data_IF_098649080883
#
_entry.id   IF_098649080883
#
_cell.length_a   1.000
_cell.length_b   1.000
_cell.length_c   1.000
_cell.angle_alpha   90.00
_cell.angle_beta   90.00
_cell.angle_gamma   90.00
#
_symmetry.space_group_name_H-M   'P 1'
#
loop_
_entity.id
_entity.type
_entity.pdbx_description
1 polymer ?
#
# COMPACT_ATOMS: atom_id res chain seq x y z
N UNK A 1 -16.61 -26.98 1.11
CA UNK A 1 -15.34 -26.94 -0.10
C UNK A 1 -15.17 -26.28 -0.77
N UNK A 2 -16.32 -26.00 -1.58
CA UNK A 2 -16.95 -24.85 -2.64
C UNK A 2 -15.75 -23.31 -2.59
N UNK A 3 -16.36 -22.61 -1.46
CA UNK A 3 -16.14 -21.56 -0.85
C UNK A 3 -14.42 -21.63 -0.46
N UNK A 4 -13.74 -22.12 0.52
CA UNK A 4 -12.72 -22.66 0.21
C UNK A 4 -11.75 -22.21 -0.96
N UNK A 5 -12.10 -22.39 -1.84
CA UNK A 5 -11.11 -22.65 -3.33
C UNK A 5 -11.54 -21.73 -3.74
N UNK A 6 -12.75 -20.81 -4.07
CA UNK A 6 -13.16 -19.38 -4.37
C UNK A 6 -12.20 -18.38 -3.78
N UNK A 7 -12.27 -18.37 -2.30
CA UNK A 7 -11.47 -17.39 -1.70
C UNK A 7 -9.93 -17.88 -1.86
N UNK A 8 -9.18 -18.79 -2.52
CA UNK A 8 -8.20 -19.19 -2.45
C UNK A 8 -7.87 -18.34 -3.96
N UNK A 9 -9.05 -18.54 -5.14
CA UNK A 9 -8.33 -18.44 -6.46
C UNK A 9 -8.20 -17.03 -6.61
N UNK A 10 -9.44 -16.14 -5.77
CA UNK A 10 -9.82 -14.57 -6.16
C UNK A 10 -8.34 -14.32 -5.59
N UNK A 11 -8.02 -14.54 -4.30
CA UNK A 11 -6.77 -13.76 -3.77
C UNK A 11 -5.72 -13.90 -4.28
N UNK A 12 -5.61 -15.22 -4.85
CA UNK A 12 -4.74 -15.40 -6.01
C UNK A 12 -4.23 -14.84 -7.15
N UNK A 13 -5.14 -14.48 -7.31
CA UNK A 13 -5.48 -13.68 -8.78
C UNK A 13 -5.30 -11.94 -8.17
N UNK A 14 -5.74 -11.70 -7.07
CA UNK A 14 -5.45 -10.28 -6.67
C UNK A 14 -3.91 -10.37 -6.57
N UNK A 15 -3.44 -11.51 -5.32
CA UNK A 15 -2.21 -11.64 -5.62
C UNK A 15 -0.88 -11.66 -6.23
N UNK A 16 -1.63 -12.19 -7.63
CA UNK A 16 -1.03 -12.01 -9.16
C UNK A 16 -0.52 -10.84 -9.50
N UNK A 17 -1.75 -10.29 -9.47
CA UNK A 17 -1.98 -8.92 -10.40
C UNK A 17 -2.15 -7.61 -9.73
N UNK A 18 -2.29 -7.79 -8.33
CA UNK A 18 -1.89 -6.44 -7.85
C UNK A 18 -0.62 -5.83 -8.08
N UNK A 19 -0.11 -5.26 -9.17
CA UNK A 19 1.38 -4.50 -9.40
C UNK A 19 1.27 -3.46 -9.44
N UNK A 20 2.03 -3.06 -8.42
CA UNK A 20 2.09 -1.12 -8.16
C UNK A 20 1.63 -0.50 -7.04
N UNK A 21 1.04 -1.56 -6.29
CA UNK A 21 0.99 -1.25 -4.90
C UNK A 21 -0.66 -0.83 -4.02
N UNK A 22 -0.96 -0.47 -2.88
CA UNK A 22 -2.07 -0.63 -2.16
C UNK A 22 -3.63 -0.27 -3.05
N UNK A 23 -3.45 1.11 -3.65
CA UNK A 23 -4.55 1.45 -4.32
C UNK A 23 -4.81 0.76 -5.57
N UNK A 24 -3.37 0.71 -5.82
CA UNK A 24 -3.32 -0.42 -7.50
C UNK A 24 -4.54 -1.79 -7.59
N UNK A 25 -4.32 -2.13 -6.28
CA UNK A 25 -4.94 -3.27 -6.28
C UNK A 25 -6.42 -3.04 -5.55
N UNK A 26 -6.89 -2.28 -5.47
CA UNK A 26 -8.19 -2.10 -4.84
C UNK A 26 -9.40 -2.42 -6.09
N UNK A 27 -9.37 -1.83 -7.14
CA UNK A 27 -10.09 -2.12 -8.44
C UNK A 27 -10.20 -3.41 -8.58
N UNK A 28 -9.24 -4.13 -8.47
CA UNK A 28 -9.33 -5.58 -8.71
C UNK A 28 -9.77 -6.43 -8.00
N UNK A 29 -9.57 -6.07 -6.20
CA UNK A 29 -9.98 -6.50 -5.00
C UNK A 29 -11.98 -6.37 -4.98
N UNK A 30 -11.85 -5.06 -5.77
CA UNK A 30 -13.66 -4.77 -5.78
C UNK A 30 -14.10 -5.59 -6.83
N UNK A 31 -13.78 -5.53 -7.96
CA UNK A 31 -13.86 -6.73 -9.18
C UNK A 31 -14.57 -7.92 -8.76
N UNK A 32 -13.44 -8.41 -7.64
CA UNK A 32 -13.49 -9.81 -7.18
C UNK A 32 -14.89 -10.32 -6.53
N UNK A 33 -14.80 -9.50 -5.18
CA UNK A 33 -15.76 -9.71 -4.10
C UNK A 33 -16.43 -8.98 -4.35
N UNK A 34 -17.18 -7.76 -4.67
CA UNK A 34 -18.39 -6.87 -5.50
C UNK A 34 -19.23 -7.77 -6.31
N UNK A 35 -18.38 -7.69 -7.39
CA UNK A 35 -18.88 -8.05 -8.82
C UNK A 35 -18.88 -9.30 -9.02
N UNK A 36 -17.92 -9.90 -8.76
CA UNK A 36 -17.29 -11.63 -9.35
C UNK A 36 -18.30 -12.44 -8.39
N UNK A 37 -17.75 -12.56 -7.27
CA UNK A 37 -18.50 -13.19 -6.24
C UNK A 37 -20.06 -12.44 -5.29
N UNK A 38 -20.08 -11.12 -5.44
CA UNK A 38 -21.00 -11.20 -4.73
C UNK A 38 -20.67 -11.23 -3.03
N UNK A 39 -19.40 -11.02 -2.55
CA UNK A 39 -19.46 -11.40 -1.14
C UNK A 39 -19.22 -10.63 -0.02
N UNK A 40 -19.25 -9.10 -0.57
CA UNK A 40 -19.44 -7.86 0.06
C UNK A 40 -20.24 -6.79 -0.89
N UNK A 41 -21.03 -6.01 -0.01
CA UNK A 41 -22.01 -4.62 -0.73
C UNK A 41 -20.76 -3.82 -1.04
N UNK A 42 -20.85 -2.66 -1.78
CA UNK A 42 -20.36 -1.86 -1.83
C UNK A 42 -20.03 -0.51 -0.85
N UNK A 43 -20.98 -0.81 0.37
CA UNK A 43 -20.78 -0.04 1.50
C UNK A 43 -19.96 -0.84 1.85
N UNK A 44 -20.14 -2.34 2.68
CA UNK A 44 -19.43 -2.96 3.31
C UNK A 44 -17.63 -3.27 2.40
N UNK A 45 -17.36 -3.06 1.44
CA UNK A 45 -16.04 -2.71 0.66
C UNK A 45 -15.88 -1.24 0.82
N UNK A 46 -16.24 0.15 0.87
CA UNK A 46 -16.06 1.17 1.41
C UNK A 46 -15.25 0.55 2.73
N UNK A 47 -16.07 0.06 3.91
CA UNK A 47 -15.68 -0.15 5.60
C UNK A 47 -14.64 -0.90 5.43
N UNK A 48 -14.16 -1.93 4.40
CA UNK A 48 -13.20 -2.99 3.80
C UNK A 48 -11.95 -2.09 4.12
N UNK A 49 -11.90 -1.40 2.90
CA UNK A 49 -10.96 -0.12 2.49
C UNK A 49 -10.69 0.36 3.62
N UNK A 50 -11.52 1.24 4.61
CA UNK A 50 -10.63 1.82 6.20
C UNK A 50 -10.23 1.25 6.64
N UNK A 51 -10.62 -0.01 6.86
CA UNK A 51 -9.85 -0.47 7.95
C UNK A 51 -8.58 -1.28 7.69
N UNK A 52 -8.38 -1.76 6.20
CA UNK A 52 -7.04 -1.71 5.44
C UNK A 52 -6.20 -0.71 5.38
N UNK A 53 -6.63 0.40 5.34
CA UNK A 53 -5.83 1.57 5.56
C UNK A 53 -5.26 1.97 7.14
N UNK A 54 -6.28 1.93 7.76
CA UNK A 54 -5.71 1.94 9.39
C UNK A 54 -5.20 0.61 9.93
N UNK A 55 -5.26 -0.54 9.14
CA UNK A 55 -4.20 -1.60 9.82
C UNK A 55 -3.06 -1.62 9.11
N UNK A 56 -1.75 -2.17 10.05
CA UNK A 56 -0.40 -1.68 9.27
C UNK A 56 -0.41 -2.99 8.17
N UNK A 57 -0.35 -3.06 7.10
CA UNK A 57 0.27 -3.78 6.07
C UNK A 57 -0.32 -3.32 4.85
N UNK A 58 0.21 -4.54 4.10
CA UNK A 58 -0.57 -4.49 2.57
C UNK A 58 -1.74 -4.73 2.50
N UNK A 59 -2.71 -3.40 1.61
CA UNK A 59 -3.74 -3.80 1.50
C UNK A 59 -4.20 -4.35 1.18
N UNK A 60 -4.07 -5.36 -0.06
CA UNK A 60 -4.23 -6.53 -0.52
C UNK A 60 -4.49 -7.56 0.60
N UNK A 61 -3.02 -8.01 1.31
CA UNK A 61 -3.61 -8.78 2.41
C UNK A 61 -4.12 -8.78 3.41
N UNK A 62 -4.76 -7.20 3.80
CA UNK A 62 -5.84 -6.82 4.87
C UNK A 62 -6.70 -7.21 4.43
N UNK A 63 -7.48 -6.66 3.13
CA UNK A 63 -8.53 -7.33 2.41
C UNK A 63 -8.93 -8.85 2.52
N UNK A 64 -7.75 -9.21 2.03
CA UNK A 64 -7.82 -10.87 1.60
C UNK A 64 -7.87 -11.26 3.41
N UNK A 65 -7.46 -10.88 4.83
CA UNK A 65 -7.73 -11.42 5.86
C UNK A 65 -9.28 -11.29 6.00
N UNK A 66 -9.39 -9.92 6.02
CA UNK A 66 -11.06 -9.57 6.27
C UNK A 66 -11.71 -10.10 5.15
N UNK A 67 -11.76 -10.63 4.66
CA UNK A 67 -12.82 -11.16 3.33
C UNK A 67 -13.16 -12.13 4.14
N UNK A 68 -11.87 -13.02 4.35
CA UNK A 68 -12.03 -14.63 4.34
C UNK A 68 -12.13 -14.72 6.02
N UNK A 69 -12.26 -13.64 6.65
CA UNK A 69 -13.08 -13.94 8.05
C UNK A 69 -14.21 -13.67 7.86
N UNK A 70 -15.30 -12.63 6.84
CA UNK A 70 -16.49 -12.35 6.46
C UNK A 70 -16.69 -13.88 5.99
N UNK A 71 -16.32 -14.55 5.40
CA UNK A 71 -17.16 -15.08 4.54
C UNK A 71 -16.90 -16.48 4.93
N UNK A 72 -15.75 -17.29 5.70
CA UNK A 72 -15.25 -18.41 6.27
C UNK A 72 -14.77 -18.10 7.36
N UNK A 73 -15.09 -17.52 8.42
CA UNK A 73 -14.16 -17.23 9.32
C UNK A 73 -12.74 -17.31 9.85
N UNK A 74 -12.20 -18.10 10.96
CA UNK A 74 -10.78 -17.74 10.67
C UNK A 74 -9.95 -18.70 9.72
N UNK A 75 -10.70 -20.01 9.38
CA UNK A 75 -10.05 -20.63 8.28
C UNK A 75 -9.94 -19.66 6.50
N UNK A 76 -11.50 -19.14 6.36
CA UNK A 76 -11.17 -18.41 5.20
C UNK A 76 -10.04 -17.73 5.41
N UNK A 77 -10.10 -16.89 6.03
CA UNK A 77 -8.78 -15.57 6.73
C UNK A 77 -7.45 -16.42 6.32
N UNK A 78 -7.14 -17.29 6.85
CA UNK A 78 -5.61 -17.66 6.55
C UNK A 78 -5.88 -18.38 5.18
N UNK A 79 -6.59 -19.18 4.44
CA UNK A 79 -6.75 -19.70 3.28
C UNK A 79 -7.03 -18.41 2.40
N UNK A 80 -7.40 -17.30 2.48
CA UNK A 80 -7.11 -16.08 1.70
C UNK A 80 -6.05 -15.40 1.66
N UNK A 81 -5.93 -15.26 2.92
CA UNK A 81 -4.38 -14.63 3.07
C UNK A 81 -3.13 -15.67 2.23
N UNK A 82 -3.18 -16.70 2.30
CA UNK A 82 -2.18 -17.78 1.79
C UNK A 82 -2.50 -17.77 0.16
N UNK A 83 -3.38 -17.90 -0.47
CA UNK A 83 -3.63 -17.47 -1.80
C UNK A 83 -3.26 -15.87 -2.06
N UNK A 84 -2.96 -14.89 -1.49
CA UNK A 84 -2.61 -13.35 -1.82
C UNK A 84 -1.33 -13.70 -1.77
N UNK A 85 -0.76 -14.23 -0.88
CA UNK A 85 0.89 -14.21 -0.56
C UNK A 85 1.74 -15.11 -1.74
N UNK A 86 1.26 -16.10 -1.93
CA UNK A 86 1.91 -17.13 -2.40
C UNK A 86 2.25 -17.29 -3.98
N UNK A 87 1.54 -16.29 -4.68
CA UNK A 87 2.45 -15.71 -5.84
C UNK A 87 3.47 -14.97 -5.51
N UNK A 88 3.70 -14.43 -4.88
CA UNK A 88 4.75 -13.17 -4.37
C UNK A 88 5.57 -14.38 -3.77
N UNK A 89 5.73 -15.14 -3.12
CA UNK A 89 6.34 -15.68 -2.40
C UNK A 89 7.07 -16.70 -3.81
N UNK A 90 6.54 -17.27 -4.68
CA UNK A 90 7.34 -18.24 -5.63
C UNK A 90 7.70 -16.97 -6.44
N UNK A 91 7.41 -16.22 -6.91
CA UNK A 91 8.16 -15.68 -8.19
C UNK A 91 9.26 -14.74 -7.17
N UNK A 92 9.86 -14.19 -6.04
CA UNK A 92 10.70 -13.54 -5.37
C UNK A 92 11.79 -14.63 -5.00
N UNK A 93 11.05 -16.00 -4.87
CA UNK A 93 12.56 -16.95 -4.96
C UNK A 93 12.72 -17.60 -6.09
N UNK A 94 12.10 -17.38 -6.77
CA UNK A 94 12.35 -17.74 -8.51
C UNK A 94 13.41 -16.45 -8.56
N UNK A 95 13.06 -15.68 -8.43
CA UNK A 95 14.07 -14.17 -8.84
C UNK A 95 15.41 -14.38 -7.37
N UNK A 96 15.17 -14.70 -6.73
CA UNK A 96 16.31 -15.13 -5.85
C UNK A 96 17.44 -15.86 -6.13
N UNK A 97 17.02 -17.32 -6.36
CA UNK A 97 17.53 -18.08 -6.95
C UNK A 97 18.35 -18.00 -8.25
N UNK A 98 17.75 -17.36 -9.06
CA UNK A 98 18.01 -17.33 -10.34
C UNK A 98 19.38 -16.06 -10.80
N UNK A 99 18.95 -15.01 -9.19
CA UNK A 99 19.95 -13.99 -8.92
C UNK A 99 21.13 -14.61 -8.25
N UNK A 100 21.55 -15.39 -7.16
CA UNK A 100 22.08 -16.04 -6.40
C UNK A 100 23.34 -17.36 -7.58
N UNK A 101 22.43 -17.54 -8.68
CA UNK A 101 23.14 -18.32 -9.17
C UNK A 101 24.06 -17.41 -10.88
N UNK A 102 23.16 -16.54 -11.09
CA UNK A 102 24.01 -15.70 -12.40
C UNK A 102 24.81 -14.31 -11.27
N UNK A 103 24.54 -14.31 -10.34
CA UNK A 103 25.06 -13.09 -10.02
C UNK A 103 25.91 -12.34 -10.28
N UNK A 104 27.53 -13.19 -11.08
CA UNK A 104 28.75 -12.79 -11.99
C UNK A 104 28.14 -12.41 -13.13
N UNK A 105 27.22 -13.01 -13.76
CA UNK A 105 26.90 -12.80 -14.98
C UNK A 105 26.62 -10.84 -15.26
N UNK A 106 27.61 -10.14 -16.19
CA UNK A 106 27.79 -9.13 -16.63
C UNK A 106 26.28 -8.27 -17.20
N UNK A 107 25.51 -9.22 -18.00
CA UNK A 107 24.29 -8.96 -18.16
C UNK A 107 23.06 -8.32 -16.88
N UNK A 108 22.96 -9.79 -16.39
CA UNK A 108 22.52 -9.27 -15.11
C UNK A 108 22.26 -8.17 -14.72
N UNK A 109 23.63 -8.06 -13.85
CA UNK A 109 24.24 -6.52 -13.62
C UNK A 109 23.94 -5.27 -13.80
N UNK A 110 23.41 -5.53 -15.16
CA UNK A 110 23.68 -4.05 -16.28
C UNK A 110 21.58 -4.13 -16.50
N UNK A 111 21.16 -5.06 -16.44
CA UNK A 111 19.52 -5.10 -16.12
C UNK A 111 19.16 -4.45 -15.11
N UNK A 112 19.94 -4.90 -13.88
CA UNK A 112 19.63 -4.78 -12.64
C UNK A 112 19.96 -3.58 -12.00
N UNK A 113 20.86 -2.84 -12.56
CA UNK A 113 21.69 -1.31 -12.75
C UNK A 113 20.59 -0.07 -13.73
N UNK A 114 20.06 -0.72 -14.43
CA UNK A 114 18.98 0.02 -15.62
C UNK A 114 17.48 0.21 -14.57
N UNK A 115 17.10 -0.81 -13.64
CA UNK A 115 16.17 -0.77 -12.92
C UNK A 115 16.57 0.25 -12.01
N UNK A 116 17.44 0.63 -11.55
CA UNK A 116 17.44 1.61 -10.31
C UNK A 116 16.68 2.96 -10.98
N UNK A 117 17.21 4.07 -12.07
CA UNK A 117 16.33 4.70 -11.98
C UNK A 117 14.87 4.82 -12.02
N UNK A 118 14.76 3.68 -12.46
CA UNK A 118 12.96 3.09 -12.35
C UNK A 118 12.22 3.47 -11.43
N UNK A 119 13.02 2.62 -10.17
CA UNK A 119 12.59 2.60 -8.56
C UNK A 119 12.69 3.98 -7.95
N UNK A 120 13.92 4.85 -8.14
CA UNK A 120 13.92 5.88 -7.56
C UNK A 120 13.01 7.21 -8.60
N UNK A 121 12.35 6.70 -9.66
CA UNK A 121 11.53 7.50 -10.26
C UNK A 121 9.96 7.35 -10.08
N UNK A 122 9.70 5.76 -9.45
CA UNK A 122 8.56 5.63 -8.83
C UNK A 122 8.33 5.84 -7.57
N UNK A 123 9.54 5.92 -7.00
CA UNK A 123 9.34 6.29 -5.12
C UNK A 123 9.21 8.07 -5.35
N UNK A 124 9.95 8.71 -6.09
CA UNK A 124 9.78 10.04 -6.09
C UNK A 124 8.15 10.42 -6.55
N UNK A 125 7.80 9.75 -7.76
CA UNK A 125 5.99 10.28 -8.43
C UNK A 125 5.09 9.92 -6.85
N UNK A 126 5.47 8.19 -6.20
CA UNK A 126 4.55 8.07 -5.25
C UNK A 126 4.82 9.14 -3.72
N UNK A 127 5.89 9.60 -3.79
CA UNK A 127 5.83 10.95 -2.68
C UNK A 127 5.49 12.30 -3.08
N UNK A 128 5.84 12.74 -4.18
CA UNK A 128 5.23 13.72 -4.84
C UNK A 128 3.27 13.83 -5.09
N UNK A 129 2.72 12.30 -5.05
CA UNK A 129 1.45 12.10 -5.10
C UNK A 129 0.91 12.40 -3.51
N UNK A 130 1.60 12.22 -2.48
CA UNK A 130 1.48 11.86 -1.42
C UNK A 130 1.56 13.58 -0.89
N UNK A 131 2.27 13.87 -1.34
CA UNK A 131 2.57 15.53 -1.10
C UNK A 131 1.34 16.57 -1.67
N UNK A 132 1.03 16.55 -2.68
CA UNK A 132 -0.12 16.77 -3.27
C UNK A 132 -1.45 16.93 -2.94
N UNK A 133 -1.64 15.29 -2.05
CA UNK A 133 -2.65 14.70 -1.46
C UNK A 133 -2.70 15.98 -0.66
N UNK A 134 -1.77 15.80 0.20
CA UNK A 134 -1.54 16.54 1.47
C UNK A 134 -1.58 18.01 1.50
N UNK A 135 -1.23 18.69 0.58
CA UNK A 135 -1.31 20.13 0.05
C UNK A 135 -2.44 20.84 -0.11
N UNK A 136 -3.31 19.99 -1.20
CA UNK A 136 -4.67 20.16 -1.50
C UNK A 136 -5.74 19.33 -0.79
N UNK A 137 -5.93 19.24 0.71
CA UNK A 137 -6.53 18.56 0.97
C UNK A 137 -7.34 16.98 0.21
N UNK A 138 -6.92 16.55 -0.47
CA UNK A 138 -7.72 15.34 -1.57
C UNK A 138 -8.07 16.10 -2.29
N UNK A 139 -8.50 16.93 -2.63
CA UNK A 139 -9.31 18.16 -3.63
C UNK A 139 -8.64 18.64 -4.66
N UNK A 140 -9.32 19.34 -5.29
CA UNK A 140 -8.57 19.88 -6.87
C UNK A 140 -7.71 21.32 -6.95
N UNK A 141 -6.98 20.85 -7.31
CA UNK A 141 -5.19 21.97 -7.58
C UNK A 141 -6.00 23.62 -7.55
N UNK A 142 -6.29 23.74 -6.26
CA UNK A 142 -6.71 24.89 -6.39
C UNK A 142 -6.12 26.12 -5.07
N UNK A 143 -5.49 27.39 -5.14
CA UNK A 143 -5.01 27.96 -4.15
C UNK A 143 -6.02 28.32 -2.81
N UNK A 144 -7.22 28.16 -2.93
CA UNK A 144 -8.14 28.36 -1.58
C UNK A 144 -7.77 26.81 -0.91
N UNK A 145 -7.70 25.67 -1.52
CA UNK A 145 -7.83 24.50 -0.59
C UNK A 145 -6.20 24.48 -0.33
N UNK A 146 -5.15 25.07 -0.14
CA UNK A 146 -4.35 25.04 0.10
C UNK A 146 -3.82 25.00 1.80
N UNK A 147 -3.08 24.20 2.40
CA UNK A 147 -3.06 23.43 4.08
C UNK A 147 -1.16 23.67 4.13
N UNK A 148 -1.35 25.27 4.21
CA UNK A 148 -0.24 25.71 4.77
C UNK A 148 0.78 24.96 6.07
N UNK A 149 -0.50 24.39 6.91
CA UNK A 149 0.01 24.03 8.23
C UNK A 149 1.02 22.75 7.78
N UNK A 150 -0.09 22.10 6.51
CA UNK A 150 0.67 20.22 6.16
C UNK A 150 2.03 20.68 5.87
N UNK A 151 1.91 21.55 4.72
CA UNK A 151 3.11 21.97 4.25
C UNK A 151 4.31 22.59 4.79
N UNK A 152 4.53 23.37 5.91
CA UNK A 152 5.20 23.62 7.22
C UNK A 152 5.47 22.76 8.09
N UNK A 153 4.82 21.54 8.18
CA UNK A 153 5.31 20.76 8.92
C UNK A 153 6.06 19.37 7.82
N UNK A 154 5.64 19.43 6.78
CA UNK A 154 6.59 18.62 5.72
C UNK A 154 7.67 19.61 5.46
N UNK A 155 8.16 20.48 5.69
CA UNK A 155 9.03 21.03 5.33
C UNK A 155 10.27 21.00 6.74
N UNK A 156 9.74 21.38 7.74
CA UNK A 156 10.18 21.05 9.17
C UNK A 156 10.81 19.57 9.59
N UNK A 157 9.93 18.66 9.10
CA UNK A 157 9.89 17.40 9.09
C UNK A 157 11.06 17.05 8.58
N UNK A 158 11.08 17.36 7.15
CA UNK A 158 12.65 16.73 6.11
C UNK A 158 13.11 17.58 6.23
N UNK A 159 13.62 18.43 6.80
CA UNK A 159 15.08 19.11 7.48
C UNK A 159 15.27 18.68 8.79
N UNK A 160 14.24 18.33 9.54
CA UNK A 160 14.95 17.54 10.89
C UNK A 160 14.99 16.10 10.39
N UNK A 161 14.68 15.68 9.64
CA UNK A 161 15.24 14.23 8.86
C UNK A 161 16.64 13.75 8.33
N UNK A 162 16.37 15.12 7.36
CA UNK A 162 17.75 15.26 6.70
C UNK A 162 18.95 16.06 7.51
N UNK A 163 18.94 16.54 8.29
CA UNK A 163 20.02 17.38 9.07
C UNK A 163 20.24 16.73 10.01
N UNK A 164 19.27 16.38 11.10
CA UNK A 164 19.39 15.50 12.65
C UNK A 164 19.35 14.07 12.34
N UNK A 165 18.95 13.21 11.41
CA UNK A 165 19.33 12.25 11.14
C UNK A 165 18.19 11.37 12.12
N UNK A 166 17.32 12.09 13.04
CA UNK A 166 16.23 11.32 13.74
C UNK A 166 15.52 9.83 13.64
N UNK A 167 15.06 9.42 14.57
CA UNK A 167 14.61 8.16 14.22
C UNK A 167 13.10 8.86 12.93
N UNK A 168 12.57 8.26 11.93
CA UNK A 168 11.46 8.71 11.22
C UNK A 168 10.18 8.40 12.38
N UNK A 169 10.28 7.57 13.06
CA UNK A 169 8.82 7.08 13.81
C UNK A 169 8.70 8.40 14.62
N UNK A 170 9.87 8.78 15.48
CA UNK A 170 9.70 10.06 16.07
C UNK A 170 8.88 11.35 15.58
N UNK A 171 9.62 11.45 14.50
CA UNK A 171 9.54 12.82 13.67
C UNK A 171 7.88 12.76 13.19
N UNK A 172 7.10 11.83 13.15
CA UNK A 172 6.02 11.23 12.73
C UNK A 172 5.10 11.50 13.66
N UNK A 173 5.37 10.96 14.89
CA UNK A 173 4.74 11.39 16.07
C UNK A 173 4.96 12.53 16.46
N UNK A 174 5.87 13.58 16.44
CA UNK A 174 6.10 15.09 17.02
C UNK A 174 5.04 15.90 15.67
N UNK A 175 5.19 15.57 14.72
CA UNK A 175 4.38 16.03 13.18
C UNK A 175 2.73 15.99 13.85
N UNK A 176 2.65 14.70 14.00
CA UNK A 176 1.05 14.26 14.29
C UNK A 176 0.30 15.17 15.49
N UNK A 177 1.25 15.07 16.70
CA UNK A 177 0.76 16.08 18.22
C UNK A 177 1.07 17.23 17.24
N UNK A 178 1.87 17.84 16.60
CA UNK A 178 2.20 19.30 15.78
C UNK A 178 1.36 19.51 15.39
N UNK A 179 0.40 19.09 14.56
CA UNK A 179 -0.67 19.20 13.46
C UNK A 179 -2.00 19.21 14.40
N UNK A 180 -2.46 18.06 15.34
CA UNK A 180 -3.19 18.16 16.24
C UNK A 180 -3.69 19.67 16.66
N UNK A 181 -2.18 20.20 17.32
CA UNK A 181 -1.99 21.24 18.20
C UNK A 181 -2.28 22.67 16.87
N UNK A 182 -1.74 22.36 15.95
CA UNK A 182 -2.28 23.54 15.21
C UNK A 182 -3.62 24.04 14.53
N UNK A 183 -4.29 22.55 14.18
CA UNK A 183 -5.55 22.58 14.34
C UNK A 183 -6.37 23.20 15.01
N UNK A 184 -6.38 23.09 16.29
CA UNK A 184 -7.25 23.57 17.44
C UNK A 184 -6.75 24.88 17.77
N UNK A 185 -5.84 25.16 17.33
CA UNK A 185 -5.50 27.16 17.46
C UNK A 185 -5.57 27.74 15.94
N UNK A 186 -5.64 27.27 14.51
CA UNK A 186 -5.95 27.83 13.63
C UNK A 186 -6.64 27.33 12.96
N UNK A 187 -7.64 26.32 13.20
CA UNK A 187 -8.83 25.86 12.62
C UNK A 187 -10.08 25.53 13.17
#
# INVERSE_FOLDING_TARGET
MEIYLQLFLSFLQVGLFSIGGGYAAMPLIQSEVVYGHGWLTMSEFTDLITIAEMTPGPIAVNSATFVGIRIAGVSGAIIATFGCILPSCFIVSLLAFIYYKYKNVSTLQSVLASLRPAVVALIAAAGFSILKNVAFNGGAVQTDNLNWIGLVLFAAAFFVLRKFKWNPVLVMSLCGVGGLVANLIFG
#
